data_IF_949846559099
#
_entry.id   IF_949846559099
#
_cell.length_a   1.000
_cell.length_b   1.000
_cell.length_c   1.000
_cell.angle_alpha   90.00
_cell.angle_beta   90.00
_cell.angle_gamma   90.00
#
_symmetry.space_group_name_H-M   'P 1'
#
loop_
_entity.id
_entity.type
_entity.pdbx_description
1 polymer ?
#
# COMPACT_ATOMS: atom_id res chain seq x y z
N UNK A 1 43.46 12.60 5.17
CA UNK A 1 41.63 12.82 5.90
C UNK A 1 42.05 14.61 5.86
N UNK A 2 40.44 15.16 5.46
CA UNK A 2 40.05 16.52 5.74
C UNK A 2 39.73 17.05 7.01
N UNK A 3 40.33 16.80 8.39
CA UNK A 3 39.21 17.27 9.41
C UNK A 3 37.55 18.32 8.38
N UNK A 4 36.90 17.76 8.82
CA UNK A 4 35.60 18.16 8.53
C UNK A 4 35.37 19.71 9.94
N UNK A 5 35.80 20.69 9.67
CA UNK A 5 35.80 21.65 10.34
C UNK A 5 34.17 21.88 10.39
N UNK A 6 33.37 21.71 11.36
CA UNK A 6 31.60 22.29 12.02
C UNK A 6 31.96 24.18 11.60
N UNK A 7 30.96 24.19 10.77
CA UNK A 7 30.43 25.45 10.31
C UNK A 7 30.06 26.39 11.20
N UNK A 8 31.13 27.23 11.64
CA UNK A 8 30.65 28.24 12.62
C UNK A 8 30.10 29.26 12.20
N UNK A 9 29.19 29.96 13.11
CA UNK A 9 28.28 31.08 12.86
C UNK A 9 28.66 31.66 13.93
N UNK A 10 29.23 32.95 13.68
CA UNK A 10 29.57 34.25 14.32
C UNK A 10 28.71 35.46 13.90
N UNK A 11 28.10 36.34 15.05
CA UNK A 11 27.65 37.51 14.92
C UNK A 11 28.63 38.62 14.77
N UNK A 12 28.97 39.42 13.69
CA UNK A 12 29.50 40.56 13.90
C UNK A 12 29.22 41.61 13.49
N UNK A 13 29.96 42.91 13.62
CA UNK A 13 29.55 44.03 13.28
C UNK A 13 30.19 44.78 12.50
N UNK A 14 29.56 45.87 12.28
CA UNK A 14 30.05 46.58 10.85
C UNK A 14 29.96 48.49 10.93
N UNK A 15 31.13 48.94 11.03
CA UNK A 15 30.59 50.33 11.20
C UNK A 15 30.03 50.82 9.69
N UNK A 16 29.01 51.38 9.53
CA UNK A 16 27.97 51.91 8.42
C UNK A 16 28.23 53.54 8.55
N UNK A 17 27.51 54.53 7.86
CA UNK A 17 27.51 55.95 7.64
C UNK A 17 26.00 56.54 8.93
N UNK A 18 26.84 57.74 9.08
CA UNK A 18 25.52 57.71 10.03
C UNK A 18 26.08 57.79 11.40
N UNK A 19 27.18 56.90 11.95
CA UNK A 19 27.13 56.78 13.14
C UNK A 19 26.67 55.68 14.07
N UNK A 20 26.41 54.87 12.68
CA UNK A 20 25.87 53.18 12.89
C UNK A 20 26.19 52.13 13.22
N UNK A 21 26.25 50.86 13.56
CA UNK A 21 26.56 49.25 13.08
C UNK A 21 25.51 48.60 12.57
N UNK A 22 26.14 47.73 11.55
CA UNK A 22 25.17 46.73 10.99
C UNK A 22 25.99 45.85 11.19
N UNK A 23 24.66 44.47 11.81
CA UNK A 23 24.79 43.69 12.29
C UNK A 23 24.42 42.20 10.84
N UNK A 24 25.43 41.38 11.24
CA UNK A 24 25.63 40.46 9.89
C UNK A 24 26.38 39.04 10.40
N UNK A 25 25.69 38.14 10.25
CA UNK A 25 26.53 36.68 10.59
C UNK A 25 27.54 36.30 9.56
N UNK A 26 28.48 36.21 10.17
CA UNK A 26 30.10 35.52 9.33
C UNK A 26 30.30 33.88 9.58
N UNK A 27 29.98 33.06 8.32
CA UNK A 27 30.09 31.74 8.09
C UNK A 27 31.61 31.21 7.54
N UNK A 28 32.12 30.42 8.73
CA UNK A 28 33.21 29.79 8.48
C UNK A 28 33.32 28.05 8.83
N UNK A 29 33.17 27.27 7.16
CA UNK A 29 33.31 27.82 5.96
C UNK A 29 32.11 28.10 5.38
N UNK A 30 32.28 28.71 4.20
CA UNK A 30 30.81 29.29 3.54
C UNK A 30 29.47 28.69 3.15
N UNK A 31 28.58 28.51 3.39
CA UNK A 31 27.28 28.42 3.74
C UNK A 31 26.25 28.64 2.17
N UNK A 32 26.04 27.79 1.35
CA UNK A 32 24.75 28.09 0.39
C UNK A 32 23.91 28.86 0.71
N UNK A 33 23.02 30.29 -0.20
CA UNK A 33 22.23 31.20 0.27
C UNK A 33 21.13 29.72 -0.39
N UNK A 34 19.96 29.60 0.06
CA UNK A 34 18.84 28.88 -0.49
C UNK A 34 17.96 29.85 -1.68
N UNK A 35 18.48 30.95 -1.41
CA UNK A 35 17.75 31.67 -2.75
C UNK A 35 18.34 31.94 -3.72
N UNK A 36 19.47 32.48 -3.57
CA UNK A 36 20.31 33.08 -4.99
C UNK A 36 21.27 31.63 -5.10
N UNK A 37 21.22 29.60 -4.34
CA UNK A 37 22.02 29.06 -4.67
C UNK A 37 23.64 29.14 -4.93
N UNK A 38 23.99 30.19 -4.32
CA UNK A 38 25.52 30.90 -4.36
C UNK A 38 26.06 30.32 -2.95
N UNK A 39 27.72 30.23 -2.63
CA UNK A 39 28.19 30.24 -1.61
C UNK A 39 28.34 31.96 -1.34
N UNK A 40 27.61 31.77 0.12
CA UNK A 40 27.85 33.21 0.98
C UNK A 40 28.40 33.04 2.29
N UNK A 41 29.53 34.15 2.30
CA UNK A 41 30.42 33.92 3.51
C UNK A 41 29.80 34.85 4.62
N UNK A 42 28.93 35.87 4.10
CA UNK A 42 27.78 36.69 5.11
C UNK A 42 26.57 36.83 4.67
N UNK A 43 26.23 36.73 6.25
CA UNK A 43 24.51 37.52 5.80
C UNK A 43 24.28 38.66 6.84
N UNK A 44 23.62 39.82 5.95
CA UNK A 44 23.49 40.78 6.45
C UNK A 44 21.82 40.62 7.50
N UNK A 45 22.03 41.03 8.52
CA UNK A 45 20.35 41.31 9.18
C UNK A 45 19.24 42.07 8.93
N UNK A 46 20.10 43.21 8.41
CA UNK A 46 19.32 44.62 7.92
C UNK A 46 18.92 45.20 9.56
N UNK A 47 19.66 44.54 10.73
CA UNK A 47 19.48 45.62 12.13
C UNK A 47 20.44 46.53 12.39
N UNK A 48 20.45 47.41 12.74
CA UNK A 48 21.40 48.81 12.92
C UNK A 48 21.50 48.98 14.52
N UNK A 49 22.45 49.27 14.79
CA UNK A 49 22.68 49.87 16.47
C UNK A 49 23.80 51.39 16.18
N UNK A 50 23.15 52.18 17.12
CA UNK A 50 24.33 53.05 17.16
C UNK A 50 25.56 52.77 18.01
N UNK A 51 26.33 53.81 17.16
CA UNK A 51 28.16 53.35 17.50
C UNK A 51 28.50 53.72 18.95
N UNK A 52 27.89 54.69 19.09
CA UNK A 52 28.10 55.34 20.60
C UNK A 52 26.52 55.85 21.25
N UNK A 53 25.97 55.20 21.55
CA UNK A 53 24.70 55.76 22.38
C UNK A 53 24.84 56.32 23.21
N UNK A 54 23.71 57.73 23.11
CA UNK A 54 23.92 58.91 23.98
C UNK A 54 23.74 59.15 24.97
N UNK A 55 22.27 58.39 25.30
CA UNK A 55 21.29 58.25 25.98
C UNK A 55 20.88 57.06 26.48
N UNK A 56 20.27 56.54 27.54
CA UNK A 56 19.69 55.66 28.12
C UNK A 56 18.66 54.74 27.29
N UNK A 57 17.66 55.79 26.64
CA UNK A 57 16.95 54.53 25.74
C UNK A 57 17.78 54.52 24.25
N UNK A 58 18.60 55.05 23.74
CA UNK A 58 19.76 54.27 23.04
C UNK A 58 20.36 53.41 23.10
N UNK A 59 20.87 53.21 24.29
CA UNK A 59 21.77 52.28 25.40
C UNK A 59 20.86 50.73 25.22
N UNK A 60 19.71 50.94 25.75
CA UNK A 60 18.23 50.12 25.92
C UNK A 60 18.16 49.09 24.39
N UNK A 61 17.52 49.94 23.32
CA UNK A 61 17.65 49.98 21.97
C UNK A 61 18.99 48.84 21.33
N UNK A 62 19.90 49.38 21.84
CA UNK A 62 20.88 48.40 20.87
C UNK A 62 21.17 47.13 21.94
N UNK A 63 21.07 46.54 23.12
CA UNK A 63 20.61 45.95 23.88
C UNK A 63 19.84 44.64 23.30
N UNK A 64 18.34 45.46 22.96
CA UNK A 64 17.41 44.61 22.87
C UNK A 64 17.29 43.99 21.06
N UNK A 65 18.44 44.86 20.47
CA UNK A 65 18.42 44.86 19.03
C UNK A 65 19.66 43.19 18.75
N UNK A 66 20.97 43.58 20.09
CA UNK A 66 21.71 42.79 20.30
C UNK A 66 21.26 41.13 20.39
N UNK A 67 20.39 41.24 21.49
CA UNK A 67 19.95 40.01 21.72
C UNK A 67 18.81 39.17 20.91
N UNK A 68 18.01 40.58 19.79
CA UNK A 68 17.75 39.37 19.29
C UNK A 68 18.54 38.84 17.24
N UNK A 69 19.46 39.50 17.68
CA UNK A 69 20.62 39.25 17.01
C UNK A 69 21.14 38.35 16.92
N UNK A 70 21.29 37.63 18.54
CA UNK A 70 21.96 36.54 18.89
C UNK A 70 21.51 35.30 18.55
N UNK A 71 20.08 35.81 19.06
CA UNK A 71 18.65 34.74 18.93
C UNK A 71 18.53 33.71 17.52
N UNK A 72 18.79 35.10 16.75
CA UNK A 72 19.08 34.93 15.34
C UNK A 72 20.44 33.77 14.32
N UNK A 73 21.50 33.99 15.54
CA UNK A 73 22.72 33.64 15.44
C UNK A 73 22.84 32.04 16.08
N UNK A 74 22.19 31.88 16.99
CA UNK A 74 21.94 30.26 18.00
C UNK A 74 20.69 29.34 16.64
N UNK A 75 20.01 29.92 16.23
CA UNK A 75 18.81 29.35 15.50
C UNK A 75 19.72 29.11 14.15
N UNK A 76 20.50 29.76 13.40
CA UNK A 76 21.19 29.44 12.18
C UNK A 76 22.50 28.51 12.75
N UNK A 77 23.04 28.51 13.97
CA UNK A 77 24.00 27.33 14.17
C UNK A 77 23.34 26.16 14.12
N UNK A 78 22.08 26.42 14.71
CA UNK A 78 21.56 24.66 14.91
C UNK A 78 21.08 24.21 13.48
N UNK A 79 20.79 25.32 12.35
CA UNK A 79 20.04 24.89 10.78
C UNK A 79 21.50 24.20 10.26
N UNK A 80 22.72 24.99 10.54
CA UNK A 80 23.88 24.89 9.52
C UNK A 80 24.65 23.50 10.14
N UNK A 81 24.07 23.27 11.25
CA UNK A 81 24.66 21.82 11.92
C UNK A 81 24.15 20.51 11.57
N UNK A 82 22.25 21.29 11.57
CA UNK A 82 21.64 19.97 11.45
C UNK A 82 21.72 19.87 9.67
N UNK A 83 21.57 20.94 8.92
CA UNK A 83 22.31 20.33 7.37
C UNK A 83 23.51 19.58 7.31
N UNK A 84 24.80 19.79 7.74
CA UNK A 84 25.79 19.20 8.03
C UNK A 84 26.22 18.00 8.46
N UNK A 85 25.66 17.47 9.64
CA UNK A 85 25.64 16.23 10.39
C UNK A 85 24.40 15.54 10.07
N UNK A 86 23.37 15.87 9.64
CA UNK A 86 21.99 15.47 9.23
C UNK A 86 21.30 14.98 10.74
N UNK A 87 21.56 15.97 11.45
CA UNK A 87 20.62 15.97 12.62
C UNK A 87 19.20 16.14 12.38
N UNK A 88 18.60 15.08 12.84
CA UNK A 88 16.90 15.42 12.27
C UNK A 88 16.43 17.08 13.29
N UNK A 89 15.38 17.98 12.89
CA UNK A 89 15.13 18.78 13.35
C UNK A 89 14.25 18.20 14.86
N UNK A 90 14.82 18.93 15.71
CA UNK A 90 13.84 18.25 17.49
C UNK A 90 12.44 17.95 17.01
N UNK A 91 11.47 19.19 16.50
CA UNK A 91 10.76 19.08 16.02
C UNK A 91 10.07 18.18 16.15
N UNK A 92 10.57 17.43 14.59
CA UNK A 92 10.25 15.78 13.91
C UNK A 92 10.36 15.05 14.58
N UNK A 93 11.35 14.79 15.54
CA UNK A 93 11.26 13.66 16.32
C UNK A 93 10.55 13.36 17.62
N UNK A 94 9.85 15.09 18.10
CA UNK A 94 8.88 15.38 18.87
C UNK A 94 7.38 14.69 18.30
N UNK A 95 7.26 14.71 16.50
CA UNK A 95 6.30 14.78 15.91
C UNK A 95 5.56 13.48 16.57
N UNK A 96 4.03 13.23 16.60
CA UNK A 96 3.40 12.24 17.07
C UNK A 96 3.29 11.22 15.51
N UNK A 97 3.68 10.12 16.02
CA UNK A 97 3.51 9.18 14.87
C UNK A 97 2.25 8.36 14.65
N UNK A 98 1.24 8.61 15.84
CA UNK A 98 0.25 7.99 15.66
C UNK A 98 -0.98 8.67 14.66
N UNK A 99 -0.48 10.24 15.29
CA UNK A 99 -1.42 10.97 14.23
C UNK A 99 -1.44 10.94 12.71
N UNK A 100 0.12 10.59 12.65
CA UNK A 100 0.58 10.28 11.61
C UNK A 100 0.02 9.19 10.54
N UNK A 101 0.15 7.97 10.91
CA UNK A 101 -0.26 6.80 10.85
C UNK A 101 -1.98 6.94 10.80
N UNK A 102 -2.60 7.54 11.54
CA UNK A 102 -3.82 7.52 11.04
C UNK A 102 -4.57 8.51 10.38
N UNK A 103 -3.31 9.30 9.62
CA UNK A 103 -3.52 9.95 8.29
C UNK A 103 -3.66 8.91 7.37
N UNK A 104 -2.36 8.30 7.24
CA UNK A 104 -1.81 6.97 6.26
C UNK A 104 -3.05 6.51 6.27
N UNK A 105 -3.74 5.78 7.30
CA UNK A 105 -5.25 5.18 6.64
C UNK A 105 -6.44 6.29 6.23
N UNK A 106 -6.12 6.55 6.10
CA UNK A 106 -7.39 7.45 5.71
C UNK A 106 -7.46 7.52 4.55
N UNK A 107 -6.62 7.32 3.36
CA UNK A 107 -6.06 7.03 1.71
C UNK A 107 -6.18 5.38 1.86
N UNK A 108 -6.17 4.69 2.41
CA UNK A 108 -5.92 3.10 2.27
C UNK A 108 -7.24 2.23 2.72
N UNK A 109 -7.06 0.91 2.52
CA UNK A 109 -7.87 -0.09 2.78
C UNK A 109 -8.05 0.09 4.30
N UNK A 110 -9.05 -0.89 4.83
CA UNK A 110 -10.01 -0.95 5.57
C UNK A 110 -8.28 -1.65 6.84
N UNK A 111 -7.85 -2.81 6.38
CA UNK A 111 -6.81 -3.63 7.09
C UNK A 111 -5.52 -2.80 7.36
N UNK A 112 -5.51 -1.26 6.67
CA UNK A 112 -4.65 -0.65 7.52
C UNK A 112 -5.24 0.01 8.73
N UNK A 113 -6.07 0.46 8.68
CA UNK A 113 -6.97 0.53 9.68
C UNK A 113 -6.70 -0.58 10.77
N UNK A 114 -6.86 -1.96 10.66
CA UNK A 114 -6.67 -3.02 11.59
C UNK A 114 -5.33 -2.91 12.23
N UNK A 115 -4.25 -2.70 11.44
CA UNK A 115 -3.16 -2.51 11.83
C UNK A 115 -2.92 -1.20 12.59
N UNK A 116 -3.09 -0.25 12.70
CA UNK A 116 -3.05 1.07 13.23
C UNK A 116 -3.49 0.57 15.12
N UNK A 117 -4.49 0.27 15.05
CA UNK A 117 -5.55 -0.21 16.21
C UNK A 117 -4.79 -1.31 16.98
N UNK A 118 -4.24 -2.41 16.05
CA UNK A 118 -3.60 -3.14 17.05
C UNK A 118 -1.75 -2.43 17.31
N UNK A 119 -1.20 -1.23 16.79
CA UNK A 119 -0.52 -0.62 17.37
C UNK A 119 -0.34 0.59 17.91
N UNK A 120 -1.70 0.97 18.05
CA UNK A 120 -2.27 1.68 18.94
C UNK A 120 -2.22 1.16 20.27
N UNK A 121 -2.59 0.11 20.41
CA UNK A 121 -2.56 -1.05 21.38
C UNK A 121 -1.84 -1.16 22.38
N UNK A 122 -0.81 -1.85 21.73
CA UNK A 122 0.99 -2.09 21.86
C UNK A 122 1.46 -1.70 22.31
N UNK A 123 1.32 -0.15 21.62
CA UNK A 123 2.06 1.35 22.55
C UNK A 123 1.13 2.18 23.22
N UNK A 124 0.15 1.82 24.09
CA UNK A 124 -0.92 2.65 24.60
C UNK A 124 -1.09 3.74 24.52
N UNK A 125 -1.45 3.70 22.94
CA UNK A 125 -2.26 5.26 22.04
C UNK A 125 -1.14 6.13 22.05
N UNK A 126 0.03 6.29 22.53
CA UNK A 126 0.87 7.36 22.08
C UNK A 126 2.51 6.86 21.66
N UNK A 127 2.78 7.49 20.99
CA UNK A 127 4.40 7.39 20.17
C UNK A 127 4.79 8.00 19.06
N UNK A 128 5.92 9.11 19.77
CA UNK A 128 6.77 10.08 18.66
C UNK A 128 7.51 8.97 17.62
N UNK A 129 7.72 10.12 16.97
CA UNK A 129 8.89 9.50 15.63
C UNK A 129 10.46 8.95 16.26
N UNK A 130 10.57 9.92 17.20
CA UNK A 130 11.80 9.23 17.86
C UNK A 130 11.78 7.95 18.85
N UNK A 131 10.58 7.24 18.96
CA UNK A 131 10.47 6.27 19.73
C UNK A 131 11.02 4.71 18.43
N UNK A 132 10.40 5.09 17.38
CA UNK A 132 10.40 4.28 16.11
C UNK A 132 11.35 3.57 16.04
N UNK A 133 12.23 2.69 17.01
CA UNK A 133 13.55 1.96 16.39
C UNK A 133 13.07 0.56 16.16
N UNK A 134 14.43 -0.18 15.52
CA UNK A 134 14.51 -1.13 15.35
C UNK A 134 13.71 -2.32 16.15
N UNK A 135 13.99 -1.92 17.40
CA UNK A 135 13.57 -2.68 18.83
C UNK A 135 12.30 -2.71 18.82
N UNK A 136 11.85 -1.74 18.84
CA UNK A 136 10.47 -1.35 19.05
C UNK A 136 9.60 -2.26 17.66
N UNK A 137 9.86 -1.99 16.41
CA UNK A 137 9.86 -2.60 15.39
C UNK A 137 9.47 -4.31 15.59
N UNK A 138 10.51 -4.93 15.97
CA UNK A 138 10.87 -6.02 16.35
C UNK A 138 9.50 -6.47 17.76
N UNK A 139 9.61 -5.64 19.00
CA UNK A 139 8.95 -5.64 19.64
C UNK A 139 6.88 -5.84 19.42
N UNK A 140 6.74 -5.03 18.56
CA UNK A 140 5.45 -5.14 16.97
C UNK A 140 5.39 -6.52 16.55
N UNK A 141 6.38 -6.70 16.19
CA UNK A 141 6.23 -8.02 15.26
C UNK A 141 6.19 -9.14 15.91
N UNK A 142 6.93 -9.41 17.22
CA UNK A 142 6.08 -10.18 18.03
C UNK A 142 5.03 -10.44 18.70
N UNK A 143 4.54 -8.88 19.14
CA UNK A 143 3.19 -8.90 19.51
C UNK A 143 2.33 -9.35 18.57
N UNK A 144 2.32 -8.88 16.96
CA UNK A 144 1.19 -9.55 16.17
C UNK A 144 1.32 -10.99 15.91
N UNK A 145 2.05 -11.63 16.24
CA UNK A 145 2.61 -13.33 16.42
C UNK A 145 1.70 -13.66 17.45
N UNK A 146 1.40 -12.94 18.23
CA UNK A 146 0.55 -13.48 19.60
C UNK A 146 -0.82 -12.71 20.26
N UNK A 147 -1.08 -11.49 18.85
CA UNK A 147 -2.25 -10.84 19.03
C UNK A 147 -3.25 -11.75 19.09
N UNK A 148 -4.53 -11.41 19.90
CA UNK A 148 -5.98 -11.53 20.09
C UNK A 148 -6.66 -10.39 19.06
N UNK A 149 -7.20 -11.27 17.70
CA UNK A 149 -8.36 -10.50 17.07
C UNK A 149 -8.98 -9.46 17.96
N UNK A 150 -9.55 -8.08 17.04
CA UNK A 150 -9.27 -7.28 17.58
C UNK A 150 -11.58 -7.31 18.09
N UNK A 151 -11.77 -8.15 16.88
CA UNK A 151 -13.47 -8.51 16.87
C UNK A 151 -13.69 -9.48 17.55
N UNK A 152 -12.93 -10.63 17.35
CA UNK A 152 -12.81 -11.88 17.93
C UNK A 152 -11.77 -12.24 19.38
N UNK A 153 -12.22 -11.15 20.10
CA UNK A 153 -11.32 -11.15 21.38
C UNK A 153 -11.16 -12.51 22.16
N UNK A 154 -11.75 -14.15 21.74
CA UNK A 154 -11.56 -15.16 21.54
C UNK A 154 -10.21 -15.75 20.88
N UNK A 155 -10.35 -15.33 19.70
CA UNK A 155 -9.09 -15.72 18.84
C UNK A 155 -8.23 -15.27 18.87
N UNK A 156 -7.00 -15.85 18.57
CA UNK A 156 -5.46 -15.10 18.19
C UNK A 156 -5.55 -15.19 16.60
N UNK A 157 -5.06 -13.76 16.37
CA UNK A 157 -4.48 -14.10 14.92
C UNK A 157 -3.49 -14.40 14.47
N UNK A 158 -4.12 -14.73 13.05
CA UNK A 158 -3.66 -16.18 12.54
C UNK A 158 -1.73 -15.46 12.05
N UNK A 159 -1.22 -16.53 11.92
CA UNK A 159 0.52 -16.43 11.26
C UNK A 159 -0.19 -15.58 9.83
N UNK A 160 -0.45 -16.23 9.33
CA UNK A 160 -0.57 -15.05 7.67
C UNK A 160 -1.44 -13.50 8.03
N UNK A 161 -2.39 -13.61 8.71
CA UNK A 161 -2.84 -12.14 8.98
C UNK A 161 -1.50 -11.50 9.81
N UNK A 162 -1.12 -11.90 10.77
CA UNK A 162 -0.04 -11.53 10.81
C UNK A 162 1.47 -10.72 10.50
N UNK A 163 1.35 -11.46 9.41
CA UNK A 163 2.48 -11.87 8.55
C UNK A 163 1.77 -10.72 7.27
N UNK A 164 0.90 -10.38 6.99
CA UNK A 164 -0.13 -9.30 6.15
C UNK A 164 -0.32 -8.29 7.28
N UNK A 165 0.03 -7.94 8.66
CA UNK A 165 -0.56 -6.74 9.16
C UNK A 165 0.90 -6.42 9.43
N UNK A 166 2.24 -6.93 9.69
CA UNK A 166 3.35 -6.50 9.86
C UNK A 166 3.65 -5.93 8.10
N UNK A 167 3.54 -6.79 7.21
CA UNK A 167 4.10 -5.44 6.10
C UNK A 167 3.40 -4.67 5.74
N UNK A 168 1.91 -4.61 6.39
CA UNK A 168 1.36 -3.10 6.09
C UNK A 168 1.92 -2.28 6.62
N UNK A 169 2.29 -2.59 8.37
CA UNK A 169 3.12 -1.24 9.31
C UNK A 169 4.39 -1.06 8.81
N UNK A 170 5.30 -2.35 7.98
CA UNK A 170 6.72 -1.70 7.26
C UNK A 170 6.08 -1.02 6.21
N UNK A 171 5.13 -0.98 5.36
CA UNK A 171 4.76 0.03 4.53
C UNK A 171 4.28 1.74 5.22
N UNK A 172 3.77 1.74 6.22
CA UNK A 172 3.73 2.84 7.11
C UNK A 172 5.63 3.44 7.28
N UNK A 173 6.09 2.63 7.89
CA UNK A 173 7.86 3.17 7.76
C UNK A 173 8.18 3.28 6.92
N UNK A 174 8.11 3.23 5.67
CA UNK A 174 8.59 3.31 4.53
C UNK A 174 8.05 4.37 4.43
N UNK A 175 6.65 4.96 4.29
CA UNK A 175 6.54 6.69 3.79
C UNK A 175 6.75 7.41 5.00
N UNK A 176 7.03 7.03 6.31
CA UNK A 176 7.60 8.11 7.13
C UNK A 176 9.06 8.15 6.87
N UNK A 177 9.78 7.17 6.07
CA UNK A 177 11.10 8.06 6.12
C UNK A 177 11.33 8.70 4.49
N UNK A 178 10.12 8.34 3.48
CA UNK A 178 10.29 8.88 2.41
C UNK A 178 9.58 10.11 2.57
N UNK A 179 8.79 10.40 3.65
CA UNK A 179 8.48 12.04 4.17
C UNK A 179 9.40 12.81 5.03
N UNK A 180 10.41 12.19 5.27
CA UNK A 180 11.69 12.67 5.70
C UNK A 180 11.32 13.13 7.49
N UNK A 181 10.30 11.91 7.95
CA UNK A 181 10.32 11.73 9.30
C UNK A 181 11.13 10.73 10.53
N UNK A 182 11.52 9.96 9.77
CA UNK A 182 12.79 9.14 9.75
C UNK A 182 14.24 9.00 9.20
N UNK A 183 15.01 9.12 9.78
CA UNK A 183 16.43 9.42 9.26
C UNK A 183 16.99 8.28 8.66
N UNK A 184 16.74 7.06 9.26
CA UNK A 184 16.98 5.95 8.46
C UNK A 184 15.92 4.99 8.38
N UNK A 185 15.18 3.74 7.45
CA UNK A 185 14.84 2.75 7.23
C UNK A 185 14.82 1.85 7.95
N UNK A 186 13.79 2.05 8.85
CA UNK A 186 13.98 0.74 9.57
C UNK A 186 13.86 -0.88 9.26
N UNK A 187 13.03 -0.72 8.21
CA UNK A 187 12.74 -1.71 7.40
C UNK A 187 14.14 -2.54 6.91
N UNK A 188 15.12 -1.78 6.66
CA UNK A 188 16.42 -2.36 6.19
C UNK A 188 16.57 -3.48 7.43
N UNK A 189 17.02 -3.49 8.64
CA UNK A 189 17.28 -3.97 9.67
C UNK A 189 16.29 -5.07 10.22
N UNK A 190 14.62 -4.87 9.38
CA UNK A 190 13.86 -5.92 10.44
C UNK A 190 13.21 -7.09 9.15
N UNK A 191 13.59 -7.96 9.79
CA UNK A 191 12.23 -9.52 9.00
C UNK A 191 11.16 -9.41 8.40
N UNK A 192 10.83 -10.38 7.92
CA UNK A 192 9.37 -10.61 7.57
C UNK A 192 9.01 -11.68 8.08
N UNK A 193 7.77 -11.34 8.68
CA UNK A 193 6.96 -12.80 9.19
C UNK A 193 7.37 -13.77 7.96
N UNK A 194 7.50 -14.76 7.44
CA UNK A 194 6.79 -15.99 6.85
C UNK A 194 5.70 -16.36 6.77
N UNK A 195 4.93 -16.16 5.70
CA UNK A 195 3.28 -17.01 5.80
C UNK A 195 3.39 -18.49 5.27
N UNK A 196 2.54 -18.89 5.77
CA UNK A 196 2.50 -20.48 5.84
C UNK A 196 1.67 -20.35 4.61
N UNK A 197 2.08 -21.66 3.48
CA UNK A 197 0.85 -22.01 2.37
C UNK A 197 0.15 -22.78 2.96
N UNK A 198 -1.02 -22.36 2.91
CA UNK A 198 -2.18 -23.15 3.02
C UNK A 198 -2.97 -23.81 1.61
N UNK A 199 -2.77 -24.93 1.31
CA UNK A 199 -3.27 -26.13 0.63
C UNK A 199 -4.53 -25.50 0.79
N UNK A 200 -5.14 -25.05 -0.91
CA UNK A 200 -6.71 -24.67 -1.41
C UNK A 200 -6.84 -25.52 -2.02
N UNK A 201 -8.38 -26.24 -0.96
CA UNK A 201 -8.92 -27.30 -1.75
C UNK A 201 -9.82 -26.95 -3.10
N UNK A 202 -9.94 -27.68 -3.72
CA UNK A 202 -10.79 -27.65 -5.05
C UNK A 202 -11.33 -28.97 -5.50
N UNK A 203 -12.25 -28.80 -6.36
CA UNK A 203 -13.20 -30.10 -6.67
C UNK A 203 -12.98 -30.21 -7.93
N UNK A 204 -12.68 -31.39 -7.99
CA UNK A 204 -12.58 -32.44 -9.10
C UNK A 204 -13.64 -32.31 -10.35
N UNK A 205 -13.49 -32.97 -11.18
CA UNK A 205 -14.31 -33.13 -12.11
C UNK A 205 -15.70 -33.91 -11.68
N UNK A 206 -15.66 -34.97 -11.30
CA UNK A 206 -16.81 -35.66 -10.59
C UNK A 206 -17.38 -34.96 -9.56
N UNK A 207 -16.50 -34.15 -8.93
CA UNK A 207 -17.23 -33.33 -7.25
C UNK A 207 -18.15 -32.45 -8.11
N UNK A 208 -17.46 -31.86 -9.22
CA UNK A 208 -18.37 -30.34 -9.82
C UNK A 208 -19.50 -31.56 -10.45
N UNK A 209 -19.36 -32.52 -11.39
CA UNK A 209 -20.90 -32.92 -12.35
C UNK A 209 -21.47 -33.43 -11.33
N UNK A 210 -21.36 -33.89 -9.86
CA UNK A 210 -22.48 -34.32 -8.63
C UNK A 210 -22.67 -33.04 -8.03
N UNK A 211 -21.96 -31.88 -8.42
CA UNK A 211 -22.57 -30.48 -7.67
C UNK A 211 -23.42 -30.14 -8.63
N UNK A 212 -23.18 -30.41 -10.23
CA UNK A 212 -23.89 -29.63 -10.90
C UNK A 212 -25.52 -30.65 -10.86
N UNK A 213 -25.57 -31.77 -10.64
CA UNK A 213 -26.59 -32.31 -10.53
C UNK A 213 -27.62 -32.51 -9.35
N UNK A 214 -26.65 -31.96 -8.29
CA UNK A 214 -27.62 -31.77 -6.95
C UNK A 214 -28.51 -30.21 -7.25
N UNK A 215 -30.05 -30.54 -6.66
CA UNK A 215 -30.70 -29.61 -6.31
C UNK A 215 -30.06 -28.61 -5.32
N UNK A 216 -30.36 -26.96 -6.12
CA UNK A 216 -29.63 -26.29 -5.80
C UNK A 216 -31.31 -25.21 -5.01
N UNK A 217 -31.33 -24.45 -3.74
CA UNK A 217 -32.91 -23.92 -3.26
C UNK A 217 -32.60 -22.25 -4.17
N UNK A 218 -31.45 -21.99 -4.68
CA UNK A 218 -31.22 -21.14 -4.92
C UNK A 218 -30.39 -20.86 -6.58
N UNK A 219 -31.04 -20.82 -7.32
CA UNK A 219 -30.74 -21.44 -8.75
C UNK A 219 -30.06 -20.20 -9.30
N UNK A 220 -29.92 -19.02 -9.15
CA UNK A 220 -28.41 -18.02 -9.51
C UNK A 220 -27.75 -18.40 -8.84
N UNK A 221 -27.63 -18.46 -7.68
CA UNK A 221 -26.42 -18.98 -6.96
C UNK A 221 -25.61 -19.95 -7.86
N UNK A 222 -26.38 -21.26 -8.13
CA UNK A 222 -26.18 -22.29 -8.51
C UNK A 222 -25.33 -21.97 -10.21
N UNK A 223 -25.87 -21.51 -10.49
CA UNK A 223 -25.76 -21.08 -12.24
C UNK A 223 -24.21 -20.21 -11.99
N UNK A 224 -24.59 -19.17 -11.37
CA UNK A 224 -23.36 -18.14 -11.15
C UNK A 224 -21.91 -19.24 -10.75
N UNK A 225 -22.24 -19.89 -9.34
CA UNK A 225 -21.01 -21.11 -9.12
C UNK A 225 -20.82 -21.60 -10.10
N UNK A 226 -21.30 -22.32 -11.01
CA UNK A 226 -20.93 -23.04 -12.43
C UNK A 226 -20.32 -22.79 -13.27
N UNK A 227 -20.86 -21.07 -13.17
CA UNK A 227 -20.36 -20.16 -14.47
C UNK A 227 -18.90 -20.17 -14.25
N UNK A 228 -18.33 -19.45 -12.99
CA UNK A 228 -17.45 -19.30 -11.91
C UNK A 228 -16.45 -20.32 -12.22
N UNK A 229 -16.62 -22.12 -11.84
CA UNK A 229 -16.07 -23.56 -12.40
C UNK A 229 -15.60 -23.15 -13.78
N UNK A 230 -16.46 -22.84 -15.07
CA UNK A 230 -16.08 -22.81 -16.02
C UNK A 230 -15.89 -21.70 -16.37
N UNK A 231 -15.38 -20.57 -16.21
CA UNK A 231 -14.44 -19.06 -16.68
C UNK A 231 -13.74 -19.14 -16.13
N UNK A 232 -13.16 -19.54 -14.73
CA UNK A 232 -12.43 -19.03 -13.84
C UNK A 232 -12.51 -17.43 -12.97
N UNK A 233 -13.66 -16.97 -13.65
CA UNK A 233 -14.33 -15.71 -13.04
C UNK A 233 -14.29 -15.70 -11.32
N UNK A 234 -13.83 -14.04 -10.62
CA UNK A 234 -14.02 -14.09 -9.79
C UNK A 234 -15.39 -13.72 -8.99
N UNK A 235 -15.55 -13.28 -7.95
CA UNK A 235 -17.32 -13.49 -6.87
C UNK A 235 -17.26 -11.92 -7.38
N UNK A 236 -16.59 -11.29 -7.67
CA UNK A 236 -16.54 -9.60 -7.65
C UNK A 236 -16.88 -9.10 -9.67
N UNK A 237 -15.76 -10.33 -10.10
CA UNK A 237 -16.52 -10.01 -11.61
C UNK A 237 -17.14 -10.78 -11.95
N UNK A 238 -17.98 -11.52 -11.25
CA UNK A 238 -19.22 -12.01 -11.71
C UNK A 238 -20.68 -11.20 -11.40
N UNK A 239 -20.43 -10.48 -10.01
CA UNK A 239 -21.87 -9.74 -9.20
C UNK A 239 -21.62 -8.47 -10.12
N UNK A 240 -20.53 -8.11 -11.36
CA UNK A 240 -20.49 -6.76 -11.93
C UNK A 240 -20.33 -7.05 -13.34
N UNK A 241 -20.85 -8.51 -13.77
CA UNK A 241 -20.91 -8.87 -15.15
C UNK A 241 -22.32 -8.63 -15.56
N UNK A 242 -22.21 -7.56 -17.10
CA UNK A 242 -23.29 -6.94 -17.71
C UNK A 242 -23.26 -7.87 -19.08
N UNK A 243 -24.39 -8.13 -19.78
CA UNK A 243 -24.91 -8.68 -20.39
C UNK A 243 -24.40 -7.74 -21.90
N UNK A 244 -23.88 -6.45 -21.64
CA UNK A 244 -22.61 -5.31 -22.74
C UNK A 244 -21.58 -5.83 -22.66
N UNK A 245 -21.11 -6.95 -21.60
CA UNK A 245 -19.41 -7.75 -21.59
C UNK A 245 -19.90 -8.86 -22.20
N UNK A 246 -20.99 -10.06 -23.02
CA UNK A 246 -20.80 -10.67 -23.78
C UNK A 246 -21.15 -10.56 -24.89
N UNK A 247 -20.31 -10.84 -25.63
CA UNK A 247 -19.93 -10.74 -27.20
C UNK A 247 -20.18 -11.90 -27.76
N UNK A 248 -20.50 -12.04 -29.28
CA UNK A 248 -19.88 -13.15 -30.26
C UNK A 248 -19.31 -12.87 -31.06
N UNK A 249 -17.96 -13.51 -31.13
CA UNK A 249 -16.78 -13.08 -31.75
C UNK A 249 -16.55 -14.63 -33.01
N UNK A 250 -16.59 -14.03 -34.81
CA UNK A 250 -16.46 -14.98 -36.01
C UNK A 250 -16.17 -16.43 -35.53
N UNK A 251 -15.08 -16.30 -34.59
CA UNK A 251 -14.24 -17.39 -34.77
C UNK A 251 -13.92 -18.07 -33.53
N UNK A 252 -14.15 -17.03 -32.51
CA UNK A 252 -14.45 -17.47 -31.20
C UNK A 252 -15.70 -17.78 -30.40
N UNK A 253 -16.30 -17.64 -31.16
CA UNK A 253 -17.82 -17.97 -30.33
C UNK A 253 -18.16 -16.97 -29.64
N UNK A 254 -18.87 -17.27 -28.25
CA UNK A 254 -19.51 -16.75 -26.75
C UNK A 254 -18.17 -16.21 -26.40
N UNK A 255 -17.74 -15.10 -26.23
CA UNK A 255 -16.71 -14.26 -24.97
C UNK A 255 -17.00 -13.36 -24.47
N UNK A 256 -16.42 -12.95 -23.01
CA UNK A 256 -16.61 -11.95 -22.45
C UNK A 256 -15.61 -10.85 -22.65
N UNK A 257 -15.54 -9.64 -22.49
CA UNK A 257 -14.80 -8.60 -22.51
C UNK A 257 -14.54 -7.67 -21.22
N UNK A 258 -13.31 -7.99 -21.00
CA UNK A 258 -12.92 -7.74 -19.78
C UNK A 258 -11.87 -6.60 -19.53
N UNK A 259 -12.67 -5.48 -18.98
CA UNK A 259 -11.44 -3.92 -19.12
C UNK A 259 -10.94 -4.66 -17.81
N UNK A 260 -9.35 -5.05 -17.96
CA UNK A 260 -8.39 -4.81 -17.19
C UNK A 260 -8.24 -3.33 -16.50
N UNK A 261 -8.82 -3.13 -14.96
CA UNK A 261 -8.55 -1.43 -14.08
C UNK A 261 -7.44 -1.15 -14.71
N UNK A 262 -6.31 -1.88 -14.46
CA UNK A 262 -4.27 -1.32 -14.43
C UNK A 262 -4.28 -0.61 -15.63
N UNK A 263 -4.30 -1.79 -16.14
CA UNK A 263 -3.75 -1.38 -18.40
C UNK A 263 -4.62 -0.82 -18.91
N UNK A 264 -5.86 -0.71 -18.58
CA UNK A 264 -7.41 -0.29 -19.44
C UNK A 264 -7.52 -1.25 -20.83
N UNK A 265 -6.58 -1.95 -21.08
CA UNK A 265 -6.73 -3.30 -22.36
C UNK A 265 -7.94 -3.72 -22.09
N UNK A 266 -8.77 -3.95 -23.01
CA UNK A 266 -9.64 -5.02 -23.64
C UNK A 266 -9.27 -5.86 -23.88
N UNK A 267 -9.80 -7.68 -23.02
CA UNK A 267 -9.04 -8.78 -23.47
C UNK A 267 -10.50 -9.59 -23.66
N UNK A 268 -10.73 -10.17 -24.69
CA UNK A 268 -11.68 -11.28 -24.60
C UNK A 268 -11.45 -12.50 -24.41
N UNK A 269 -12.15 -13.11 -23.32
CA UNK A 269 -11.93 -14.25 -22.86
C UNK A 269 -12.78 -15.74 -23.29
N UNK A 270 -12.44 -16.25 -24.36
CA UNK A 270 -13.65 -17.11 -24.88
C UNK A 270 -14.30 -17.88 -23.70
N UNK A 271 -15.93 -18.06 -24.22
CA UNK A 271 -16.44 -19.12 -23.11
C UNK A 271 -17.25 -20.48 -23.89
N UNK A 272 -17.13 -21.39 -23.25
CA UNK A 272 -18.19 -22.50 -23.37
C UNK A 272 -19.58 -22.15 -23.69
N UNK A 273 -20.43 -23.00 -24.45
CA UNK A 273 -21.52 -22.72 -24.64
C UNK A 273 -22.36 -22.82 -23.49
N UNK A 274 -21.98 -24.39 -22.61
CA UNK A 274 -22.55 -24.28 -21.35
C UNK A 274 -22.58 -22.99 -20.47
N UNK A 275 -21.24 -22.80 -20.42
CA UNK A 275 -20.89 -21.38 -19.48
C UNK A 275 -21.74 -20.00 -19.54
N UNK A 276 -21.84 -19.99 -21.14
CA UNK A 276 -23.37 -18.62 -22.12
C UNK A 276 -24.52 -19.63 -21.69
N UNK A 277 -24.85 -20.78 -21.43
CA UNK A 277 -26.40 -20.77 -21.14
C UNK A 277 -26.58 -20.99 -19.95
N UNK A 278 -25.66 -20.75 -18.94
CA UNK A 278 -25.69 -20.37 -17.09
C UNK A 278 -26.00 -19.10 -16.78
N UNK A 279 -25.85 -18.76 -18.04
CA UNK A 279 -26.19 -16.58 -18.29
C UNK A 279 -27.55 -16.76 -18.19
N UNK A 280 -28.79 -17.70 -18.53
CA UNK A 280 -30.02 -17.34 -18.86
C UNK A 280 -29.94 -17.00 -20.35
N UNK A 281 -31.23 -15.98 -20.73
CA UNK A 281 -32.01 -15.24 -21.27
C UNK A 281 -30.86 -13.98 -21.57
N UNK A 282 -30.68 -13.43 -23.00
CA UNK A 282 -30.45 -11.48 -22.86
C UNK A 282 -31.01 -11.14 -22.50
N UNK A 283 -30.57 -9.89 -21.52
CA UNK A 283 -31.17 -8.82 -21.28
C UNK A 283 -30.62 -7.47 -20.89
N UNK A 284 -31.04 -6.93 -20.52
CA UNK A 284 -30.00 -5.53 -19.83
C UNK A 284 -29.80 -5.76 -18.17
N UNK A 285 -28.28 -4.84 -18.42
CA UNK A 285 -27.96 -4.89 -16.93
C UNK A 285 -27.12 -6.13 -16.59
N UNK A 286 -27.07 -6.15 -15.25
CA UNK A 286 -25.99 -7.35 -14.59
C UNK A 286 -27.02 -8.64 -15.06
N UNK A 287 -25.79 -9.70 -15.61
CA UNK A 287 -26.13 -11.16 -16.14
C UNK A 287 -26.99 -11.45 -14.78
N UNK A 288 -25.98 -11.92 -13.91
CA UNK A 288 -26.75 -12.59 -12.53
C UNK A 288 -27.28 -11.11 -11.44
N UNK A 289 -28.92 -11.20 -11.97
CA UNK A 289 -29.41 -9.79 -11.40
C UNK A 289 -29.20 -9.80 -10.10
N UNK A 290 -29.92 -11.11 -9.49
CA UNK A 290 -30.12 -11.58 -7.98
C UNK A 290 -29.06 -11.91 -6.72
N UNK A 291 -27.84 -12.02 -7.91
CA UNK A 291 -26.96 -12.48 -6.82
C UNK A 291 -26.20 -11.83 -5.82
N UNK A 292 -26.20 -11.99 -4.61
CA UNK A 292 -25.63 -11.59 -3.71
C UNK A 292 -24.45 -12.07 -2.96
N UNK A 293 -23.49 -11.42 -2.41
CA UNK A 293 -22.29 -11.56 -2.11
C UNK A 293 -22.46 -12.48 -1.04
N UNK A 294 -23.41 -12.29 -0.27
CA UNK A 294 -23.72 -13.13 1.31
C UNK A 294 -24.48 -14.30 0.83
N UNK A 295 -24.83 -14.86 -0.51
CA UNK A 295 -24.62 -16.22 -0.49
C UNK A 295 -23.28 -16.98 -0.79
N UNK A 296 -22.55 -16.88 -1.15
CA UNK A 296 -21.30 -17.37 -1.43
C UNK A 296 -20.72 -18.11 0.11
N UNK A 297 -21.19 -17.01 1.41
CA UNK A 297 -21.32 -17.59 2.65
C UNK A 297 -22.07 -19.03 3.32
N UNK A 298 -23.37 -19.28 3.88
CA UNK A 298 -24.13 -19.94 4.30
C UNK A 298 -24.51 -20.89 3.40
N UNK A 299 -25.24 -20.67 1.90
CA UNK A 299 -26.26 -20.74 1.07
C UNK A 299 -25.56 -21.48 0.37
N UNK A 300 -24.12 -21.22 -0.39
CA UNK A 300 -23.01 -22.30 -1.38
C UNK A 300 -22.60 -23.29 -0.25
N UNK A 301 -22.48 -23.00 1.25
CA UNK A 301 -21.77 -24.19 2.10
C UNK A 301 -22.79 -24.86 2.11
N UNK A 302 -24.19 -24.79 2.48
CA UNK A 302 -25.29 -25.65 2.39
C UNK A 302 -25.44 -26.68 1.02
N UNK A 303 -25.33 -26.07 0.05
CA UNK A 303 -25.59 -26.56 -1.17
C UNK A 303 -24.24 -27.84 -1.59
N UNK A 304 -23.33 -26.93 -1.16
CA UNK A 304 -22.04 -28.39 -1.43
C UNK A 304 -22.44 -29.56 -0.50
N UNK A 305 -22.73 -29.18 0.84
CA UNK A 305 -23.18 -30.22 1.65
C UNK A 305 -24.04 -31.18 1.38
N UNK A 306 -24.80 -30.61 0.25
CA UNK A 306 -26.39 -31.49 0.08
C UNK A 306 -25.65 -32.36 -1.13
N UNK A 307 -25.28 -31.80 -1.91
CA UNK A 307 -24.27 -32.67 -2.52
C UNK A 307 -22.82 -34.06 -2.57
N UNK A 308 -22.87 -33.58 -0.82
CA UNK A 308 -22.12 -35.09 -0.15
C UNK A 308 -20.49 -34.77 -0.08
N UNK A 309 -20.29 -33.45 -0.66
CA UNK A 309 -18.76 -32.81 -0.82
C UNK A 309 -18.49 -32.73 0.53
N UNK A 310 -17.56 -33.06 1.15
CA UNK A 310 -16.91 -32.82 2.69
C UNK A 310 -15.92 -31.67 2.58
N UNK A 311 -15.36 -31.59 1.49
CA UNK A 311 -14.09 -30.51 1.31
C UNK A 311 -14.87 -29.11 1.78
N UNK A 312 -14.07 -28.20 2.53
CA UNK A 312 -13.71 -26.63 2.53
C UNK A 312 -13.79 -26.08 1.61
N UNK A 313 -15.12 -26.24 0.59
CA UNK A 313 -14.86 -25.13 -0.65
C UNK A 313 -15.76 -23.99 -0.50
N UNK A 314 -15.12 -22.75 -0.93
CA UNK A 314 -15.90 -21.99 -1.29
C UNK A 314 -15.79 -20.77 -2.54
N UNK A 315 -16.26 -20.03 -2.75
CA UNK A 315 -16.21 -19.41 -3.65
C UNK A 315 -15.23 -19.12 -4.57
N UNK A 316 -14.33 -18.74 -4.07
CA UNK A 316 -12.75 -18.63 -4.73
C UNK A 316 -12.31 -20.36 -4.47
N UNK A 317 -12.74 -21.25 -4.20
CA UNK A 317 -11.80 -22.52 -4.64
C UNK A 317 -12.85 -23.00 -6.00
N UNK A 318 -13.88 -22.22 -6.60
CA UNK A 318 -14.80 -22.28 -7.82
C UNK A 318 -13.79 -21.54 -9.22
N UNK A 319 -13.33 -20.43 -8.66
CA UNK A 319 -12.51 -19.35 -9.87
C UNK A 319 -10.99 -20.13 -9.80
N UNK A 320 -10.85 -20.82 -8.84
CA UNK A 320 -9.76 -21.31 -9.08
C UNK A 320 -9.49 -23.09 -9.13
N UNK A 321 -10.68 -23.56 -9.48
CA UNK A 321 -10.45 -25.28 -10.02
C UNK A 321 -9.96 -25.16 -10.74
N UNK A 322 -9.01 -26.49 -10.86
CA UNK A 322 -7.73 -26.72 -11.80
C UNK A 322 -8.37 -27.00 -12.97
N UNK A 323 -10.21 -27.44 -12.86
CA UNK A 323 -10.46 -27.67 -14.44
C UNK A 323 -10.52 -26.82 -15.26
N UNK A 324 -10.75 -25.11 -15.04
CA UNK A 324 -10.61 -24.63 -15.88
C UNK A 324 -9.15 -24.43 -16.50
N UNK A 325 -8.16 -24.45 -15.66
CA UNK A 325 -6.64 -25.23 -16.31
C UNK A 325 -6.70 -26.04 -17.24
N UNK A 326 -7.87 -27.51 -16.75
CA UNK A 326 -7.23 -28.70 -17.21
C UNK A 326 -7.95 -29.07 -19.37
N UNK A 327 -9.59 -27.81 -18.93
CA UNK A 327 -10.26 -28.22 -19.84
C UNK A 327 -9.46 -27.21 -20.85
N UNK A 328 -9.15 -25.77 -20.87
CA UNK A 328 -7.79 -24.90 -21.32
C UNK A 328 -6.39 -26.26 -21.74
N UNK A 329 -5.87 -26.93 -21.20
CA UNK A 329 -5.15 -27.62 -21.33
C UNK A 329 -5.57 -28.91 -22.63
N UNK A 330 -6.42 -29.47 -22.09
CA UNK A 330 -7.23 -30.49 -23.25
C UNK A 330 -7.46 -29.72 -24.56
N UNK A 331 -8.38 -28.77 -24.76
CA UNK A 331 -8.45 -27.90 -25.99
C UNK A 331 -7.53 -27.54 -26.58
N UNK A 332 -6.23 -26.87 -25.95
CA UNK A 332 -4.93 -27.14 -26.38
C UNK A 332 -4.21 -28.32 -26.89
N UNK A 333 -4.16 -29.50 -26.61
CA UNK A 333 -3.47 -30.50 -26.85
C UNK A 333 -4.56 -31.31 -28.27
N UNK A 334 -5.69 -30.49 -28.50
CA UNK A 334 -6.36 -30.46 -29.59
C UNK A 334 -6.09 -29.85 -30.78
N UNK A 335 -5.71 -28.51 -30.31
CA UNK A 335 -5.17 -27.71 -31.25
C UNK A 335 -3.52 -27.89 -31.63
N UNK A 336 -2.72 -28.42 -30.77
CA UNK A 336 -1.73 -29.14 -31.03
C UNK A 336 -1.35 -30.05 -31.98
N UNK A 337 -2.78 -30.69 -32.39
CA UNK A 337 -2.56 -31.69 -33.21
C UNK A 337 -2.83 -31.20 -34.70
N UNK A 338 -3.48 -29.71 -34.70
CA UNK A 338 -3.74 -28.98 -36.05
C UNK A 338 -2.86 -27.94 -36.60
N UNK A 339 -1.85 -27.49 -35.44
CA UNK A 339 -0.77 -26.67 -36.41
C UNK A 339 0.52 -26.72 -35.64
N UNK A 340 1.41 -27.07 -36.03
CA UNK A 340 2.54 -27.50 -35.48
C UNK A 340 3.25 -26.26 -36.24
N UNK A 341 3.48 -24.73 -35.85
CA UNK A 341 4.45 -23.99 -35.55
C UNK A 341 4.26 -22.59 -34.50
N UNK A 342 4.80 -21.96 -34.14
CA UNK A 342 4.56 -20.51 -33.72
C UNK A 342 3.61 -20.04 -32.91
N UNK A 343 2.21 -20.72 -32.65
CA UNK A 343 1.30 -20.61 -32.00
C UNK A 343 1.15 -20.62 -30.38
N UNK A 344 2.22 -21.73 -30.16
CA UNK A 344 2.52 -22.23 -28.62
C UNK A 344 2.59 -21.16 -27.87
N UNK A 345 3.76 -20.38 -28.51
CA UNK A 345 4.70 -19.44 -27.81
C UNK A 345 3.76 -17.86 -27.22
N UNK A 346 2.65 -17.76 -28.17
CA UNK A 346 1.98 -16.47 -28.53
C UNK A 346 0.71 -16.78 -27.60
N UNK A 347 0.35 -18.42 -27.51
CA UNK A 347 -0.72 -18.90 -26.21
C UNK A 347 -0.02 -19.19 -25.05
N UNK A 348 1.27 -19.73 -24.88
CA UNK A 348 1.33 -19.70 -23.31
C UNK A 348 2.11 -18.21 -23.35
N UNK A 349 2.23 -16.91 -23.87
CA UNK A 349 1.71 -15.96 -23.48
C UNK A 349 0.96 -15.65 -23.15
N UNK A 350 -0.18 -15.41 -23.87
CA UNK A 350 -1.44 -15.39 -23.53
C UNK A 350 -2.03 -16.03 -22.31
N UNK A 351 -2.06 -17.23 -21.93
CA UNK A 351 -2.47 -17.89 -20.65
C UNK A 351 -1.11 -16.87 -19.83
N UNK A 352 0.05 -17.10 -19.81
CA UNK A 352 0.91 -15.97 -18.85
C UNK A 352 0.51 -14.31 -18.34
N UNK A 353 -0.22 -14.06 -19.65
CA UNK A 353 -1.36 -12.82 -19.32
C UNK A 353 -1.95 -13.05 -18.48
N UNK A 354 -3.10 -14.06 -19.26
CA UNK A 354 -3.89 -14.28 -17.69
C UNK A 354 -4.05 -14.36 -16.17
N UNK A 355 -2.66 -15.18 -16.77
CA UNK A 355 -2.29 -15.66 -14.83
C UNK A 355 -1.63 -14.42 -14.29
N UNK A 356 -1.20 -13.28 -14.80
CA UNK A 356 -0.30 -11.98 -14.34
C UNK A 356 -1.41 -10.81 -14.30
N UNK A 357 -2.70 -11.21 -15.34
CA UNK A 357 -3.92 -10.11 -15.00
C UNK A 357 -4.65 -10.74 -13.84
N UNK A 358 -4.77 -11.49 -13.77
CA UNK A 358 -4.79 -12.30 -11.69
C UNK A 358 -3.89 -12.21 -11.19
N UNK A 359 -2.73 -12.11 -11.49
CA UNK A 359 -1.88 -11.97 -10.08
C UNK A 359 -2.15 -10.13 -9.99
N UNK A 360 -2.46 -9.73 -10.54
CA UNK A 360 -2.33 -7.84 -10.84
C UNK A 360 -3.98 -7.29 -10.53
N UNK A 361 -5.04 -7.64 -10.61
CA UNK A 361 -6.02 -7.59 -10.05
C UNK A 361 -6.26 -8.55 -8.76
#
# INVERSE_FOLDING_TARGET
MRQQTCTTVTLRQRPIRNGRISLYLDYYPAVRNPKTMKLSRREYLGFYIYATPKNAIELDYNNEILAKAELIRCRRQEAVINEEFGFMDRHKMRADFMAYFKEVCRKKDHKWHIVYLHFEKFVNGKCMFGEITVDLCNRFRDYLLHARQLKHTDKMVSRNSAASYFSLFRGVLKLAYRDKYLRENPNDFLEKIESRDIHKEFLTQDELKTLASTPCDIPVLRNASLFSCLTGLRISDILNLKWENLCTAPDLGHCIRLRTQKTQTEALLPISYEAYALCGEPGTGKVFKELRRCMTGYPLKAWIKKAGIQKHITFHCLSHSKLFYLLNISELSILKNVTANDLETSYILFLSQLCNIQRTL
#
